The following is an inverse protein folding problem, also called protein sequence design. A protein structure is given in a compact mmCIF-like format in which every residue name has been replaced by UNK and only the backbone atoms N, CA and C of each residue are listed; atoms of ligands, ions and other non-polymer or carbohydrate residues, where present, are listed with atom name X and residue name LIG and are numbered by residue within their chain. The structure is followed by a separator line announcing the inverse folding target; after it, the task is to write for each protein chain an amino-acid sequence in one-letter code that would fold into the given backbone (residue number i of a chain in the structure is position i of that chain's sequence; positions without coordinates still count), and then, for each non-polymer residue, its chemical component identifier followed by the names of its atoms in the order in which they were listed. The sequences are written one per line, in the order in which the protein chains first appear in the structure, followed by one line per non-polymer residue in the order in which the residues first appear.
data_IF_860456063989
#
_entry.id   IF_860456063989
#
_cell.length_a   1.000
_cell.length_b   1.000
_cell.length_c   1.000
_cell.angle_alpha   90.00
_cell.angle_beta   90.00
_cell.angle_gamma   90.00
#
_symmetry.space_group_name_H-M   'P 1'
#
loop_
_entity.id
_entity.type
_entity.pdbx_description
1 polymer ?
#
# COMPACT_ATOMS: atom_id res chain seq x y z
N UNK A 1 -2.90 -0.13 -19.61
CA UNK A 1 -3.25 -1.16 -20.19
C UNK A 1 -3.96 -1.49 -21.21
N UNK A 2 -3.14 -0.88 -22.46
CA UNK A 2 -3.38 -1.41 -23.80
C UNK A 2 -2.66 -2.26 -24.02
N UNK A 3 -2.80 -3.78 -23.54
CA UNK A 3 -2.20 -5.00 -24.20
C UNK A 3 -0.50 -4.73 -24.66
N UNK A 4 0.08 -3.61 -24.17
CA UNK A 4 1.28 -3.63 -24.95
C UNK A 4 2.54 -4.48 -24.06
N UNK A 5 3.39 -5.04 -24.68
CA UNK A 5 4.39 -5.53 -24.02
C UNK A 5 5.15 -4.82 -23.54
N UNK A 6 5.99 -4.85 -22.46
CA UNK A 6 7.03 -4.19 -21.41
C UNK A 6 8.14 -4.43 -21.87
N UNK A 7 9.26 -3.20 -22.12
CA UNK A 7 10.59 -3.37 -22.38
C UNK A 7 10.89 -4.32 -21.41
N UNK A 8 12.38 -4.81 -21.17
CA UNK A 8 12.90 -5.12 -20.43
C UNK A 8 13.67 -4.02 -19.38
N UNK A 9 13.14 -4.30 -17.89
CA UNK A 9 13.30 -2.90 -17.07
C UNK A 9 12.32 -2.20 -17.10
N UNK A 10 11.33 -1.94 -17.57
CA UNK A 10 10.03 -1.59 -18.01
C UNK A 10 9.25 -2.27 -16.71
N UNK A 11 8.02 -1.30 -15.92
CA UNK A 11 7.09 -1.86 -15.21
C UNK A 11 5.66 -1.82 -15.56
N UNK A 12 5.53 -3.52 -15.25
CA UNK A 12 4.00 -3.36 -15.86
C UNK A 12 3.44 -4.68 -15.39
N UNK A 13 2.20 -5.09 -15.64
CA UNK A 13 0.78 -5.54 -15.01
C UNK A 13 1.39 -7.30 -15.40
N UNK A 14 1.35 -7.83 -14.78
CA UNK A 14 2.33 -9.13 -15.07
C UNK A 14 0.95 -9.92 -15.27
N UNK A 15 0.99 -10.77 -16.15
CA UNK A 15 0.20 -11.69 -17.09
C UNK A 15 0.80 -13.33 -16.98
N UNK A 16 -0.33 -14.26 -17.47
CA UNK A 16 0.73 -15.86 -17.29
C UNK A 16 -0.45 -16.15 -18.33
N UNK A 17 0.20 -16.76 -19.20
CA UNK A 17 -0.56 -17.90 -19.94
C UNK A 17 0.04 -18.92 -19.97
N UNK A 18 0.12 -20.23 -20.12
CA UNK A 18 0.40 -21.69 -19.76
C UNK A 18 -0.61 -23.30 -19.81
N UNK A 19 -0.02 -24.32 -19.92
CA UNK A 19 -0.71 -25.13 -19.10
C UNK A 19 -0.89 -25.41 -17.73
N UNK A 20 -0.41 -24.63 -17.04
CA UNK A 20 -0.48 -24.32 -15.50
C UNK A 20 -1.25 -23.63 -14.99
N UNK A 21 -1.84 -22.76 -15.91
CA UNK A 21 -2.97 -21.74 -15.83
C UNK A 21 -3.95 -22.28 -15.76
N UNK A 22 -5.33 -22.23 -14.86
CA UNK A 22 -6.76 -22.50 -14.44
C UNK A 22 -7.41 -21.88 -15.44
N UNK A 23 -8.53 -22.86 -15.84
CA UNK A 23 -9.49 -22.29 -16.80
C UNK A 23 -10.66 -21.50 -16.41
N UNK A 24 -10.49 -20.80 -15.39
CA UNK A 24 -11.51 -20.04 -14.30
C UNK A 24 -11.92 -20.21 -12.94
N UNK A 25 -12.53 -19.66 -12.70
CA UNK A 25 -13.13 -19.50 -11.45
C UNK A 25 -14.03 -20.55 -11.39
N UNK A 26 -14.60 -21.14 -10.30
CA UNK A 26 -15.39 -22.13 -10.19
C UNK A 26 -16.65 -21.17 -10.01
N UNK A 27 -17.99 -21.61 -10.43
CA UNK A 27 -19.38 -20.73 -10.71
C UNK A 27 -19.32 -19.17 -10.79
N UNK A 28 -17.70 -18.56 -10.76
CA UNK A 28 -17.68 -17.72 -11.40
C UNK A 28 -17.29 -16.87 -12.51
N UNK A 29 -18.22 -17.01 -13.65
CA UNK A 29 -18.13 -16.71 -14.92
C UNK A 29 -17.43 -14.99 -15.49
N UNK A 30 -18.73 -14.13 -14.51
CA UNK A 30 -18.19 -12.94 -14.67
C UNK A 30 -16.49 -12.61 -14.12
N UNK A 31 -16.60 -13.01 -12.96
CA UNK A 31 -14.92 -12.83 -12.71
C UNK A 31 -13.99 -13.69 -12.86
N UNK A 32 -14.36 -14.24 -13.92
CA UNK A 32 -13.27 -15.23 -15.07
C UNK A 32 -12.99 -14.31 -15.83
N UNK A 33 -14.54 -13.47 -16.62
CA UNK A 33 -14.08 -12.71 -17.50
C UNK A 33 -13.41 -11.56 -17.41
N UNK A 34 -13.16 -11.04 -16.10
CA UNK A 34 -12.85 -9.48 -15.37
C UNK A 34 -11.00 -10.07 -15.53
N UNK A 35 -10.85 -11.22 -14.91
CA UNK A 35 -9.47 -11.70 -14.90
C UNK A 35 -8.36 -12.64 -16.01
N UNK A 36 -9.25 -12.90 -16.83
CA UNK A 36 -8.54 -13.19 -18.34
C UNK A 36 -8.70 -11.79 -19.37
N UNK A 37 -7.76 -11.93 -20.12
CA UNK A 37 -7.92 -11.41 -21.55
C UNK A 37 -8.98 -12.36 -22.47
N UNK A 38 -8.98 -11.54 -23.69
CA UNK A 38 -9.84 -11.94 -24.88
C UNK A 38 -9.02 -13.14 -24.99
N UNK A 39 -7.70 -13.12 -25.37
CA UNK A 39 -6.32 -14.02 -25.74
C UNK A 39 -6.08 -15.11 -24.86
N UNK A 40 -7.08 -14.94 -24.13
CA UNK A 40 -6.35 -16.19 -22.85
C UNK A 40 -5.65 -15.64 -21.51
N UNK A 41 -4.92 -14.66 -21.90
CA UNK A 41 -3.85 -14.86 -20.35
C UNK A 41 -4.80 -14.16 -19.37
N UNK A 42 -4.26 -14.61 -18.49
CA UNK A 42 -4.61 -14.38 -16.54
C UNK A 42 -3.76 -13.38 -16.11
N UNK A 43 -4.61 -11.78 -15.88
CA UNK A 43 -4.14 -11.31 -15.27
C UNK A 43 -3.87 -11.96 -13.42
N UNK A 44 -3.08 -11.63 -13.17
CA UNK A 44 -2.33 -11.97 -11.75
C UNK A 44 -2.72 -11.04 -10.81
N UNK A 45 -2.68 -9.77 -11.30
CA UNK A 45 -3.06 -8.21 -10.23
C UNK A 45 -1.56 -7.81 -9.79
N UNK A 46 -0.59 -8.50 -10.01
CA UNK A 46 0.80 -8.21 -9.30
C UNK A 46 0.94 -7.56 -10.81
N UNK A 47 2.88 -6.48 -10.15
CA UNK A 47 3.09 -5.62 -10.99
C UNK A 47 4.88 -6.16 -10.92
N UNK A 48 5.33 -6.08 -12.00
CA UNK A 48 6.83 -6.63 -12.37
C UNK A 48 7.41 -6.16 -13.16
N UNK A 49 8.71 -6.80 -13.28
CA UNK A 49 9.49 -6.05 -14.44
C UNK A 49 10.57 -7.09 -14.65
N UNK A 50 10.95 -7.57 -16.28
CA UNK A 50 11.97 -8.07 -16.66
C UNK A 50 13.20 -7.86 -16.52
N UNK A 51 14.72 -8.63 -15.43
CA UNK A 51 15.96 -7.75 -15.77
C UNK A 51 15.68 -6.69 -14.83
N UNK A 52 17.16 -5.87 -15.34
CA UNK A 52 17.40 -4.80 -14.12
C UNK A 52 18.71 -4.83 -13.89
N UNK A 53 19.16 -4.03 -13.10
CA UNK A 53 20.88 -4.01 -12.99
C UNK A 53 21.53 -5.32 -12.47
N UNK A 54 21.10 -6.04 -11.94
CA UNK A 54 21.86 -7.08 -11.10
C UNK A 54 20.72 -8.46 -11.56
N UNK A 55 19.66 -8.28 -12.21
CA UNK A 55 19.21 -9.76 -12.48
C UNK A 55 18.96 -9.63 -14.04
N UNK A 56 19.15 -10.81 -14.69
CA UNK A 56 19.34 -11.34 -16.45
C UNK A 56 18.17 -10.95 -17.11
N UNK A 57 17.87 -10.82 -18.04
CA UNK A 57 16.51 -10.06 -18.74
C UNK A 57 15.59 -11.43 -18.66
N UNK A 58 15.62 -12.41 -18.45
CA UNK A 58 14.72 -13.33 -18.53
C UNK A 58 14.12 -13.78 -16.93
N UNK A 59 14.40 -12.96 -16.38
CA UNK A 59 13.93 -13.02 -14.52
C UNK A 59 12.97 -12.30 -14.78
N UNK A 60 11.75 -12.53 -13.76
CA UNK A 60 10.78 -11.80 -13.85
C UNK A 60 11.00 -11.00 -11.98
N UNK A 61 10.84 -9.98 -12.03
CA UNK A 61 11.34 -9.45 -10.82
C UNK A 61 9.36 -9.38 -10.25
N UNK A 62 8.91 -9.27 -9.15
CA UNK A 62 7.81 -9.17 -8.71
C UNK A 62 7.60 -7.81 -7.26
N UNK A 63 7.40 -7.05 -7.92
CA UNK A 63 7.43 -5.93 -7.22
C UNK A 63 6.26 -5.52 -6.41
N UNK A 64 5.06 -5.97 -6.25
CA UNK A 64 3.89 -5.76 -5.77
C UNK A 64 2.42 -5.89 -6.17
N UNK A 65 1.54 -5.62 -5.66
CA UNK A 65 0.04 -5.59 -5.91
C UNK A 65 -0.12 -4.79 -6.52
N UNK A 66 -1.03 -4.57 -7.77
CA UNK A 66 -1.54 -2.91 -8.05
C UNK A 66 -2.66 -2.40 -7.24
N UNK A 67 -3.44 -3.29 -6.41
CA UNK A 67 -4.39 -2.96 -5.70
C UNK A 67 -3.79 -2.47 -4.54
N UNK A 68 -2.24 -2.38 -4.11
CA UNK A 68 -1.83 -1.85 -3.03
C UNK A 68 -0.75 -0.74 -3.50
N UNK A 69 -0.74 -0.73 -4.83
CA UNK A 69 0.06 0.57 -5.42
C UNK A 69 -0.38 1.77 -4.54
N UNK A 70 0.61 2.99 -4.25
CA UNK A 70 0.36 4.09 -3.21
C UNK A 70 0.33 4.84 -4.47
N UNK A 71 -0.37 6.02 -4.60
CA UNK A 71 -0.29 6.92 -5.43
C UNK A 71 -0.20 8.53 -4.80
N UNK A 72 1.12 8.90 -4.46
CA UNK A 72 1.37 9.82 -3.37
C UNK A 72 1.78 10.88 -4.65
N UNK A 73 1.01 12.45 -4.23
CA UNK A 73 1.09 13.48 -5.32
C UNK A 73 1.41 13.20 -6.93
N UNK A 74 0.96 11.80 -7.90
CA UNK A 74 1.08 11.85 -8.83
C UNK A 74 1.80 10.76 -9.10
N UNK A 75 2.71 10.08 -8.04
CA UNK A 75 3.86 9.44 -8.21
C UNK A 75 3.75 8.37 -7.69
N UNK A 76 4.06 7.12 -8.40
CA UNK A 76 3.74 5.20 -7.79
C UNK A 76 4.69 4.82 -7.02
N UNK A 77 4.35 4.77 -5.96
CA UNK A 77 5.16 3.97 -4.69
C UNK A 77 4.65 2.45 -4.34
N UNK A 78 5.53 1.98 -4.49
CA UNK A 78 5.26 0.07 -4.42
C UNK A 78 5.66 -0.14 -2.67
N UNK A 79 4.38 -0.65 -2.06
CA UNK A 79 4.66 -0.75 -0.70
C UNK A 79 6.10 -2.14 -0.43
N UNK A 80 5.78 -3.14 -1.15
CA UNK A 80 6.94 -3.66 -1.14
C UNK A 80 7.98 -3.32 -0.62
N UNK A 81 8.62 -2.31 -1.40
CA UNK A 81 10.13 -1.77 -1.59
C UNK A 81 10.45 -1.26 -0.03
N UNK A 82 9.41 -0.23 0.63
CA UNK A 82 9.52 0.18 1.29
C UNK A 82 9.53 -0.43 2.69
N UNK A 83 8.45 -1.59 2.78
CA UNK A 83 8.56 -2.52 3.69
C UNK A 83 10.49 -2.71 3.65
N UNK A 84 10.64 -3.82 2.67
CA UNK A 84 11.82 -4.31 2.39
C UNK A 84 12.88 -3.47 3.45
N UNK A 85 12.71 -1.98 3.49
CA UNK A 85 13.68 -1.32 3.75
C UNK A 85 13.62 -1.09 5.21
N UNK A 86 12.22 -1.02 5.74
CA UNK A 86 11.85 -1.49 7.13
C UNK A 86 11.82 -2.67 8.21
N UNK A 87 11.90 -3.93 7.10
CA UNK A 87 11.94 -4.86 7.78
C UNK A 87 13.64 -5.17 8.32
N UNK A 88 14.82 -4.00 7.14
CA UNK A 88 16.24 -4.71 7.37
C UNK A 88 16.23 -4.33 8.54
N UNK A 89 15.59 -3.43 9.38
CA UNK A 89 15.82 -2.36 10.34
C UNK A 89 16.07 -3.47 11.45
N UNK A 90 17.41 -3.42 12.40
CA UNK A 90 17.48 -4.53 13.58
C UNK A 90 16.31 -4.47 14.75
N UNK A 91 15.54 -3.61 14.98
CA UNK A 91 14.76 -3.82 15.65
C UNK A 91 12.77 -3.83 15.26
N UNK A 92 12.84 -4.12 14.27
CA UNK A 92 11.37 -4.49 13.51
C UNK A 92 11.73 -6.20 13.50
N UNK A 93 10.28 -6.48 13.35
CA UNK A 93 9.93 -8.26 13.42
C UNK A 93 9.10 -8.33 12.03
N UNK A 94 7.97 -7.16 11.29
CA UNK A 94 7.94 -7.24 10.19
C UNK A 94 7.12 -5.50 10.12
N UNK A 95 6.86 -5.57 8.57
CA UNK A 95 5.96 -4.18 8.48
C UNK A 95 4.56 -4.39 7.27
N UNK A 96 3.93 -3.40 7.48
CA UNK A 96 3.12 -3.03 6.13
C UNK A 96 2.94 -1.98 5.96
N UNK A 97 3.08 -1.49 4.44
CA UNK A 97 2.82 -0.22 3.87
C UNK A 97 1.76 0.30 3.10
N UNK A 98 0.93 1.12 3.37
CA UNK A 98 -0.49 1.28 3.28
C UNK A 98 -0.66 2.95 2.43
N UNK A 99 -1.37 3.39 1.89
CA UNK A 99 -1.65 4.02 1.16
C UNK A 99 -2.66 4.67 2.12
N UNK A 100 -2.95 5.88 2.34
CA UNK A 100 -4.32 6.75 3.08
C UNK A 100 -4.50 8.19 2.47
N UNK A 101 -5.93 8.37 2.96
CA UNK A 101 -6.48 9.58 2.25
C UNK A 101 -5.00 10.86 3.11
N UNK A 102 -4.91 11.87 2.13
CA UNK A 102 -4.01 12.80 2.51
C UNK A 102 -4.46 14.18 1.65
N UNK A 103 -5.19 15.40 2.13
CA UNK A 103 -5.88 16.81 1.40
C UNK A 103 -4.88 17.28 0.63
N UNK A 104 -3.69 17.13 0.10
CA UNK A 104 -2.70 17.43 -0.81
C UNK A 104 -1.68 16.50 -1.45
N UNK A 105 -1.84 15.23 -1.43
CA UNK A 105 -1.47 14.05 -1.89
C UNK A 105 -1.94 13.16 -2.71
N UNK A 106 -3.15 12.98 -2.49
CA UNK A 106 -4.58 12.07 -2.73
C UNK A 106 -4.08 10.95 -1.84
N UNK A 107 -2.80 10.18 -1.51
CA UNK A 107 -2.51 9.29 -0.65
C UNK A 107 -0.99 9.75 0.13
N UNK A 108 -0.96 9.48 1.15
CA UNK A 108 0.20 9.54 1.95
C UNK A 108 0.82 7.83 2.50
N UNK A 109 1.69 8.20 2.27
CA UNK A 109 2.72 6.95 2.74
C UNK A 109 2.39 6.15 4.27
N UNK A 110 2.11 5.15 4.92
CA UNK A 110 2.00 5.28 6.16
C UNK A 110 2.47 3.66 6.39
N UNK A 111 3.45 3.50 7.30
CA UNK A 111 3.92 2.16 7.64
C UNK A 111 3.46 2.11 9.14
N UNK A 112 3.47 0.66 9.22
CA UNK A 112 2.35 -0.01 10.17
C UNK A 112 2.98 -1.47 10.45
N UNK A 113 4.16 -1.19 11.71
CA UNK A 113 5.35 -2.01 11.89
C UNK A 113 5.04 -3.11 13.46
N UNK A 114 5.55 -3.91 13.15
CA UNK A 114 5.73 -4.88 14.66
C UNK A 114 7.45 -4.93 15.39
N UNK A 115 7.32 -4.13 16.48
CA UNK A 115 8.68 -4.76 16.98
C UNK A 115 8.76 -5.47 17.76
N UNK A 116 11.10 -5.98 18.01
CA UNK A 116 10.70 -6.88 18.96
C UNK A 116 10.06 -6.71 19.94
N UNK A 117 9.46 -7.91 21.06
CA UNK A 117 9.38 -7.37 22.53
C UNK A 117 10.27 -7.30 23.02
N UNK A 118 10.19 -6.04 23.77
CA UNK A 118 10.89 -5.25 24.87
C UNK A 118 11.95 -4.49 24.10
N UNK A 119 11.74 -4.02 23.10
CA UNK A 119 12.47 -2.91 22.54
C UNK A 119 11.13 -1.70 22.40
N UNK A 120 12.13 -0.60 22.81
CA UNK A 120 11.43 0.92 22.48
C UNK A 120 11.27 0.38 20.58
N UNK A 121 10.83 1.01 19.45
CA UNK A 121 10.80 1.19 18.60
C UNK A 121 10.11 3.06 17.85
N UNK A 122 11.32 3.70 18.03
CA UNK A 122 10.85 5.15 18.50
C UNK A 122 10.43 5.40 16.94
N UNK A 123 9.27 5.61 15.95
CA UNK A 123 8.55 6.02 14.85
C UNK A 123 9.39 6.52 14.10
N UNK A 124 9.77 8.12 14.92
CA UNK A 124 10.56 9.20 14.19
C UNK A 124 12.40 8.63 13.92
N UNK A 125 13.04 8.07 14.55
CA UNK A 125 14.09 7.45 14.31
C UNK A 125 14.33 5.93 13.06
N UNK A 126 12.97 5.65 12.80
CA UNK A 126 12.79 5.06 12.03
C UNK A 126 12.63 5.73 10.53
N UNK A 127 11.96 6.49 10.35
CA UNK A 127 11.35 7.84 9.47
C UNK A 127 12.81 8.22 8.89
N UNK A 128 13.54 8.57 10.19
CA UNK A 128 15.16 9.36 9.45
C UNK A 128 15.92 8.41 9.30
N UNK A 129 15.60 6.86 9.77
CA UNK A 129 16.95 5.77 8.77
C UNK A 129 16.42 5.68 7.61
N UNK A 130 15.12 5.79 7.14
CA UNK A 130 14.59 5.78 5.63
C UNK A 130 14.87 6.97 5.02
N UNK A 131 14.69 8.37 5.35
CA UNK A 131 14.76 9.76 4.73
C UNK A 131 16.74 9.28 3.86
N UNK A 132 17.40 8.60 4.32
CA UNK A 132 18.72 8.76 3.67
C UNK A 132 18.67 7.38 2.92
N UNK A 133 17.65 6.40 2.80
CA UNK A 133 17.92 4.78 2.03
C UNK A 133 16.88 5.50 0.90
N UNK A 134 16.46 5.97 0.89
CA UNK A 134 14.63 6.11 -0.32
C UNK A 134 14.42 7.30 -1.00
N UNK A 135 14.12 7.63 -1.38
CA UNK A 135 13.37 9.35 -1.88
C UNK A 135 12.18 9.49 -1.40
N UNK A 136 12.39 10.84 -1.18
CA UNK A 136 11.38 11.76 0.39
C UNK A 136 9.93 11.48 -0.06
N UNK A 137 9.40 11.20 -1.21
CA UNK A 137 8.09 10.86 -1.70
C UNK A 137 7.46 9.52 -1.12
N UNK A 138 8.49 8.49 -0.65
CA UNK A 138 8.64 7.20 -0.78
C UNK A 138 8.10 7.30 0.68
N UNK A 139 8.82 8.15 1.41
CA UNK A 139 9.41 8.13 2.90
C UNK A 139 7.89 8.33 4.36
N UNK A 140 7.63 7.11 4.80
CA UNK A 140 6.15 7.37 5.13
C UNK A 140 5.79 8.53 6.38
N UNK A 141 5.10 9.03 5.79
CA UNK A 141 4.41 10.37 6.75
C UNK A 141 4.50 10.12 7.91
N UNK A 142 3.70 8.80 8.21
CA UNK A 142 3.35 8.20 9.74
C UNK A 142 4.08 7.08 10.09
N UNK A 143 4.38 6.25 10.73
CA UNK A 143 4.71 5.02 11.48
C UNK A 143 3.84 4.83 12.71
N UNK A 144 3.18 3.57 12.79
CA UNK A 144 2.49 3.05 13.65
C UNK A 144 2.83 1.80 13.75
N UNK A 145 3.79 1.82 15.51
CA UNK A 145 3.92 0.59 16.03
C UNK A 145 2.40 -0.28 16.70
N UNK A 146 2.16 -1.28 16.11
CA UNK A 146 1.40 -2.23 16.98
C UNK A 146 1.95 -3.76 17.24
N UNK A 147 1.01 -4.22 18.04
CA UNK A 147 1.79 -5.36 18.73
C UNK A 147 1.71 -6.81 17.42
N UNK A 148 0.85 -6.41 16.84
CA UNK A 148 0.73 -7.84 15.81
C UNK A 148 -0.47 -7.19 13.90
N UNK A 149 0.27 -7.53 13.20
CA UNK A 149 -0.64 -7.19 11.80
C UNK A 149 -1.68 -7.74 11.44
N UNK A 150 -3.06 -7.13 11.57
CA UNK A 150 -3.86 -8.05 10.76
C UNK A 150 -3.85 -9.18 9.88
N UNK A 151 -3.96 -10.85 10.27
CA UNK A 151 -4.00 -11.96 9.28
C UNK A 151 -5.30 -12.57 8.76
N UNK A 152 -5.14 -12.81 7.47
CA UNK A 152 -6.66 -13.52 7.29
C UNK A 152 -6.01 -14.92 7.95
N UNK A 153 -6.84 -16.24 7.27
CA UNK A 153 -6.85 -17.79 7.98
C UNK A 153 -5.82 -18.22 7.09
N UNK A 154 -5.27 -17.74 6.12
CA UNK A 154 -3.85 -18.19 5.61
C UNK A 154 -2.48 -17.39 5.87
N UNK A 155 -3.15 -16.56 7.33
CA UNK A 155 -1.40 -16.07 7.23
C UNK A 155 -0.99 -14.93 6.82
N UNK A 156 -2.03 -14.49 5.61
CA UNK A 156 -1.42 -13.35 4.97
C UNK A 156 -1.89 -11.79 5.62
N UNK A 157 -1.23 -10.78 5.21
CA UNK A 157 -1.21 -9.60 5.66
C UNK A 157 -2.54 -9.00 5.32
N UNK A 158 -3.47 -8.43 5.97
CA UNK A 158 -4.83 -7.82 5.44
C UNK A 158 -4.43 -6.37 5.39
N UNK A 159 -4.21 -5.90 4.31
CA UNK A 159 -3.65 -4.46 4.22
C UNK A 159 -5.32 -3.25 4.07
N UNK A 160 -5.98 -4.19 3.31
CA UNK A 160 -7.33 -3.41 3.59
C UNK A 160 -8.07 -3.08 5.00
N UNK A 161 -7.91 -4.01 5.41
CA UNK A 161 -7.87 -3.56 7.30
C UNK A 161 -7.20 -2.70 7.96
N UNK A 162 -5.98 -2.43 7.30
CA UNK A 162 -5.12 -1.60 8.06
C UNK A 162 -5.04 -0.02 6.98
N UNK A 163 -5.71 -0.02 5.89
CA UNK A 163 -6.07 1.01 5.64
C UNK A 163 -7.31 1.61 6.04
N UNK A 164 -8.18 0.91 6.17
CA UNK A 164 -9.80 1.50 6.91
C UNK A 164 -9.35 1.76 8.37
N UNK A 165 -8.69 1.43 9.26
CA UNK A 165 -8.41 1.52 10.22
C UNK A 165 -7.45 3.03 10.92
N UNK A 166 -6.42 3.47 9.22
CA UNK A 166 -5.97 4.41 9.23
C UNK A 166 -6.05 5.26 8.41
N UNK A 167 -7.28 5.16 8.01
CA UNK A 167 -8.19 6.36 6.86
C UNK A 167 -8.31 7.85 7.09
N UNK A 168 -8.54 8.08 8.70
CA UNK A 168 -8.51 9.67 9.14
C UNK A 168 -7.27 9.99 9.71
N UNK A 169 -5.82 9.26 9.52
CA UNK A 169 -4.44 9.19 10.13
C UNK A 169 -4.77 11.06 9.49
N UNK A 170 -4.90 11.58 8.47
CA UNK A 170 -4.57 13.30 7.83
C UNK A 170 -5.95 13.86 7.37
N UNK A 171 -7.41 13.26 8.00
CA UNK A 171 -8.46 13.95 7.97
C UNK A 171 -8.16 15.05 9.01
N UNK A 172 -8.73 16.12 8.64
CA UNK A 172 -8.74 17.01 9.35
C UNK A 172 -9.77 17.35 10.46
N UNK A 173 -10.37 17.29 12.05
CA UNK A 173 -10.39 17.43 13.27
C UNK A 173 -11.91 18.41 12.27
N UNK A 174 -12.87 17.54 12.26
CA UNK A 174 -13.99 18.68 11.48
C UNK A 174 -14.01 19.56 12.98
N UNK A 175 -14.35 20.75 12.45
CA UNK A 175 -14.41 21.73 13.61
C UNK A 175 -15.60 21.94 14.27
N UNK A 176 -15.72 21.54 15.43
CA UNK A 176 -17.32 20.95 15.93
C UNK A 176 -17.66 22.91 15.63
N UNK A 177 -19.50 22.66 15.01
CA UNK A 177 -19.74 24.04 15.32
C UNK A 177 -20.09 24.32 16.52
N UNK A 178 -19.42 25.15 16.75
CA UNK A 178 -19.64 25.96 18.20
C UNK A 178 -20.74 27.04 17.38
N UNK A 179 -22.24 26.39 18.21
CA UNK A 179 -23.19 26.97 18.02
C UNK A 179 -23.10 28.73 18.81
N UNK A 180 -23.67 29.58 17.86
CA UNK A 180 -23.42 30.75 18.80
C UNK A 180 -24.81 30.88 19.44
N UNK A 181 -24.56 30.81 21.33
CA UNK A 181 -25.45 30.67 22.34
C UNK A 181 -25.94 32.20 21.71
N UNK A 182 -27.22 32.73 20.65
CA UNK A 182 -27.66 34.21 20.79
C UNK A 182 -28.74 33.89 21.58
N UNK A 183 -29.33 33.78 23.04
CA UNK A 183 -30.05 34.06 23.61
C UNK A 183 -30.16 34.26 24.86
N UNK A 184 -30.26 35.96 24.98
CA UNK A 184 -30.82 36.53 26.32
C UNK A 184 -30.71 38.11 26.10
N UNK A 185 -31.98 38.65 25.74
CA UNK A 185 -32.24 40.15 26.47
C UNK A 185 -33.49 39.96 25.47
N UNK A 186 -34.65 40.05 26.67
CA UNK A 186 -35.96 40.73 26.30
C UNK A 186 -36.92 40.56 27.42
N UNK A 187 -36.88 40.82 28.61
CA UNK A 187 -38.06 40.86 29.51
C UNK A 187 -37.65 41.82 30.19
N UNK A 188 -38.38 42.90 29.54
CA UNK A 188 -39.13 44.44 30.28
C UNK A 188 -39.59 45.23 29.86
N UNK A 189 -41.39 45.40 29.92
CA UNK A 189 -41.83 46.21 30.30
C UNK A 189 -43.13 46.27 29.42
#
# INVERSE_FOLDING_TARGET
DDGTECAVGEMGAVQVNGPNVFSGYWRMPDKTKDEFTSDGWFRTGDIGHFGGRDVPDRYLTLVGRSKDLIITGGLNVYPKEIEGYIDDVADVVESAVIGVPHPDFGEAVVAVVVGKHGRALASTALIDTLKGRIANYKVPKRVFVVEQLPRNTMGKVQKNVLRERYKATFTPARAVDAKPSSERAAATK
#
